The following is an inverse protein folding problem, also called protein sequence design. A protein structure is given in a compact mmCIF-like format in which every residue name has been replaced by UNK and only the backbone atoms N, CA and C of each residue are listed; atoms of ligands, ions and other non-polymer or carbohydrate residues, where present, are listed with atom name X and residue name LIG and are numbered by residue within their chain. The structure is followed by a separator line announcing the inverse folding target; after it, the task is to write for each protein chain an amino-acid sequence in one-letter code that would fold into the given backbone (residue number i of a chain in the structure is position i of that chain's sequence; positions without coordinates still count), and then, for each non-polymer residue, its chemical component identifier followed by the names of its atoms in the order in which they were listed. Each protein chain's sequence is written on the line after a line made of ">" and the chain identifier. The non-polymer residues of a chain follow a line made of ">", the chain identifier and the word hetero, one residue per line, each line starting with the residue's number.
data_IF_688866759088
#
_entry.id   IF_688866759088
#
_cell.length_a   1.000
_cell.length_b   1.000
_cell.length_c   1.000
_cell.angle_alpha   90.00
_cell.angle_beta   90.00
_cell.angle_gamma   90.00
#
_symmetry.space_group_name_H-M   'P 1'
#
loop_
_entity.id
_entity.type
_entity.pdbx_description
1 polymer ?
#
# COMPACT_ATOMS: atom_id res chain seq x y z
N UNK A 1 7.28 -19.05 -6.83
CA UNK A 1 6.98 -17.68 -5.81
C UNK A 1 5.81 -18.55 -4.58
N UNK A 2 6.56 -18.40 -3.62
CA UNK A 2 5.91 -19.25 -2.11
C UNK A 2 4.85 -17.93 -2.09
N UNK A 3 3.96 -18.25 -2.30
CA UNK A 3 2.59 -17.41 -1.23
C UNK A 3 2.60 -18.03 0.64
N UNK A 4 2.05 -16.97 1.09
CA UNK A 4 2.32 -16.95 2.59
C UNK A 4 1.00 -16.54 3.25
N UNK A 5 0.17 -17.37 3.59
CA UNK A 5 -0.52 -17.17 4.65
C UNK A 5 -0.23 -17.10 5.77
N UNK A 6 -1.51 -15.81 6.39
CA UNK A 6 -1.41 -15.44 7.81
C UNK A 6 -0.85 -16.20 8.44
N UNK A 7 -1.03 -17.80 8.89
CA UNK A 7 -0.68 -18.80 9.54
C UNK A 7 0.70 -18.68 9.36
N UNK A 8 1.51 -18.74 8.15
CA UNK A 8 3.22 -18.68 8.24
C UNK A 8 3.78 -17.48 8.77
N UNK A 9 3.22 -16.31 8.46
CA UNK A 9 3.80 -15.50 9.06
C UNK A 9 3.40 -15.50 10.96
N UNK A 10 2.36 -15.92 11.51
CA UNK A 10 2.44 -15.72 12.88
C UNK A 10 3.03 -17.44 13.39
N UNK A 11 3.07 -18.13 12.73
CA UNK A 11 3.93 -19.71 13.19
C UNK A 11 5.28 -19.95 12.91
N UNK A 12 5.95 -18.36 12.76
CA UNK A 12 7.13 -18.37 12.05
C UNK A 12 8.09 -19.06 12.82
N UNK A 13 8.83 -20.38 12.76
CA UNK A 13 9.57 -21.29 13.41
C UNK A 13 10.64 -21.04 14.05
N UNK A 14 11.54 -19.92 13.45
CA UNK A 14 12.78 -19.36 14.38
C UNK A 14 12.35 -18.61 15.51
N UNK A 15 11.04 -18.18 15.61
CA UNK A 15 10.42 -16.64 16.64
C UNK A 15 9.47 -17.33 17.74
N UNK A 16 9.87 -17.27 18.87
CA UNK A 16 8.71 -17.30 20.10
C UNK A 16 8.37 -16.22 20.44
N UNK A 17 7.07 -16.06 19.76
CA UNK A 17 6.44 -14.77 20.04
C UNK A 17 5.70 -14.12 21.57
N UNK A 18 5.92 -13.28 21.85
CA UNK A 18 6.28 -12.05 23.48
C UNK A 18 4.68 -11.87 23.33
N UNK A 19 5.08 -10.59 22.09
CA UNK A 19 3.56 -9.90 22.09
C UNK A 19 3.47 -9.35 20.42
N UNK A 20 2.48 -8.90 20.30
CA UNK A 20 2.02 -8.38 19.14
C UNK A 20 1.04 -7.23 18.47
N UNK A 21 1.52 -6.02 17.46
CA UNK A 21 0.30 -5.43 17.35
C UNK A 21 -0.19 -5.51 15.79
N UNK A 22 -1.47 -5.04 15.32
CA UNK A 22 -2.25 -5.18 14.21
C UNK A 22 -2.92 -4.38 13.69
N UNK A 23 -2.17 -3.46 12.62
CA UNK A 23 -2.67 -2.20 12.39
C UNK A 23 -3.46 -2.75 11.11
N UNK A 24 -4.98 -2.32 10.77
CA UNK A 24 -5.81 -2.46 9.99
C UNK A 24 -6.73 -1.91 9.75
N UNK A 25 -7.85 -1.72 8.69
CA UNK A 25 -9.38 -1.18 8.51
C UNK A 25 -10.04 -1.91 9.10
N UNK A 26 -10.47 -3.21 8.98
CA UNK A 26 -11.66 -4.27 9.60
C UNK A 26 -10.30 -5.40 10.50
N UNK A 27 -11.00 -5.64 11.25
CA UNK A 27 -11.01 -6.76 12.00
C UNK A 27 -12.51 -8.12 12.65
N UNK A 28 -12.04 -9.34 12.14
CA UNK A 28 -13.00 -10.29 12.41
C UNK A 28 -11.93 -10.63 13.81
N UNK A 29 -12.05 -10.69 15.04
CA UNK A 29 -11.05 -10.51 16.11
C UNK A 29 -11.20 -12.23 16.33
N UNK A 30 -12.66 -12.86 16.19
CA UNK A 30 -12.36 -14.58 16.46
C UNK A 30 -11.54 -15.08 15.51
N UNK A 31 -11.44 -14.57 14.28
CA UNK A 31 -11.39 -15.35 13.34
C UNK A 31 -9.25 -14.80 13.23
N UNK A 32 -9.53 -13.84 13.50
CA UNK A 32 -7.77 -13.58 13.49
C UNK A 32 -7.19 -14.45 14.76
N UNK A 33 -8.14 -14.54 16.09
CA UNK A 33 -7.11 -15.51 17.33
C UNK A 33 -6.75 -16.69 16.66
N UNK A 34 -7.75 -17.13 15.84
CA UNK A 34 -7.67 -18.56 15.18
C UNK A 34 -6.45 -18.70 14.29
N UNK A 35 -6.03 -17.99 13.36
CA UNK A 35 -4.53 -17.90 12.69
C UNK A 35 -3.73 -17.66 13.91
N UNK A 36 -3.34 -17.22 15.36
CA UNK A 36 -2.25 -17.43 16.08
C UNK A 36 -2.26 -19.27 16.81
N UNK A 37 -1.20 -19.66 16.68
CA UNK A 37 -0.83 -20.57 17.06
C UNK A 37 -1.44 -20.99 18.36
N UNK A 38 -1.86 -21.97 18.95
CA UNK A 38 -2.40 -22.08 20.37
C UNK A 38 -1.68 -21.66 21.68
N UNK A 39 -0.15 -21.91 21.46
CA UNK A 39 0.74 -21.80 22.32
C UNK A 39 0.99 -20.03 22.66
N UNK A 40 0.57 -19.26 21.11
CA UNK A 40 0.35 -17.66 21.75
C UNK A 40 -1.10 -16.90 21.71
N UNK A 41 -1.73 -17.88 21.82
CA UNK A 41 -2.84 -16.70 21.52
C UNK A 41 -3.77 -16.10 22.88
N UNK A 42 -2.31 -16.56 24.37
CA UNK A 42 -2.79 -15.81 25.14
C UNK A 42 -1.87 -14.42 25.55
N UNK A 43 -0.38 -14.46 24.40
CA UNK A 43 0.18 -13.49 24.05
C UNK A 43 -0.54 -12.21 23.98
N UNK A 44 -0.02 -10.84 24.69
CA UNK A 44 -0.33 -9.71 24.54
C UNK A 44 -0.63 -9.27 23.43
N UNK A 45 -1.63 -8.62 22.58
CA UNK A 45 -1.95 -8.56 21.19
C UNK A 45 -3.07 -6.87 21.46
N UNK A 46 -2.42 -5.78 20.60
CA UNK A 46 -2.64 -4.11 20.27
C UNK A 46 -3.53 -4.70 19.05
N UNK A 47 -4.53 -4.13 19.07
CA UNK A 47 -5.53 -3.72 18.02
C UNK A 47 -5.51 -2.05 17.36
N UNK A 48 -4.81 -2.43 16.21
CA UNK A 48 -4.64 -0.75 15.86
C UNK A 48 -5.63 -0.55 14.61
N UNK A 49 -7.04 0.58 14.77
CA UNK A 49 -7.90 0.77 13.89
C UNK A 49 -8.51 2.20 13.97
N UNK A 50 -9.41 2.62 13.05
CA UNK A 50 -10.14 3.67 12.73
C UNK A 50 -11.12 3.92 12.89
N UNK A 51 -11.79 2.57 13.54
CA UNK A 51 -13.75 2.72 13.76
C UNK A 51 -13.94 3.86 14.70
N UNK A 52 -15.02 4.28 14.83
CA UNK A 52 -15.41 5.53 15.25
C UNK A 52 -17.15 4.87 16.01
N UNK A 53 -17.53 5.47 17.22
CA UNK A 53 -19.17 5.49 16.90
C UNK A 53 -19.57 3.86 17.92
N UNK A 54 -20.39 3.70 17.54
CA UNK A 54 -21.11 2.26 16.66
C UNK A 54 -20.27 0.91 16.44
N UNK A 55 -19.65 1.18 15.45
CA UNK A 55 -18.31 0.47 15.04
C UNK A 55 -17.76 -0.01 15.74
N UNK A 56 -16.87 1.35 16.47
CA UNK A 56 -15.49 1.08 17.43
C UNK A 56 -16.07 0.06 18.66
N UNK A 57 -17.65 0.52 19.12
CA UNK A 57 -18.25 -0.38 20.04
C UNK A 57 -18.28 -1.77 19.55
N UNK A 58 -18.77 -2.33 18.68
CA UNK A 58 -18.97 -3.29 17.89
C UNK A 58 -17.83 -3.71 17.78
N UNK A 59 -16.84 -3.18 17.59
CA UNK A 59 -15.24 -4.10 17.75
C UNK A 59 -14.66 -4.11 19.00
N UNK A 60 -14.74 -3.36 19.86
CA UNK A 60 -14.13 -3.89 20.94
C UNK A 60 -15.52 -4.94 21.82
N UNK A 61 -16.71 -4.86 21.46
CA UNK A 61 -17.21 -6.12 22.10
C UNK A 61 -17.14 -7.50 21.32
N UNK A 62 -16.36 -7.29 20.15
CA UNK A 62 -15.87 -8.56 19.43
C UNK A 62 -14.73 -9.43 20.28
N UNK A 63 -14.01 -8.34 20.69
CA UNK A 63 -13.02 -8.85 21.69
C UNK A 63 -12.83 -9.38 23.05
N UNK A 64 -14.18 -9.00 23.77
CA UNK A 64 -14.43 -8.72 25.32
C UNK A 64 -14.03 -10.06 25.73
N UNK A 65 -13.92 -11.32 25.13
CA UNK A 65 -13.33 -12.64 25.81
C UNK A 65 -11.98 -13.13 25.65
N UNK A 66 -11.42 -11.61 25.09
CA UNK A 66 -10.04 -12.23 25.09
C UNK A 66 -9.28 -10.91 25.82
N UNK A 67 -9.15 -11.26 27.57
CA UNK A 67 -8.34 -10.57 27.97
C UNK A 67 -7.20 -10.18 27.62
N UNK A 68 -6.28 -10.48 27.13
CA UNK A 68 -5.16 -10.35 26.16
C UNK A 68 -4.79 -8.94 25.29
N UNK A 69 -6.30 -8.81 24.97
CA UNK A 69 -6.20 -7.69 23.51
C UNK A 69 -6.17 -6.43 24.41
N UNK A 70 -5.58 -5.41 23.36
CA UNK A 70 -5.89 -3.79 23.74
C UNK A 70 -5.92 -3.30 22.37
N UNK A 71 -7.09 -2.58 22.45
CA UNK A 71 -8.04 -1.40 21.53
C UNK A 71 -6.87 -0.05 21.46
N UNK A 72 -5.98 0.52 19.91
CA UNK A 72 -5.70 1.47 20.25
C UNK A 72 -6.48 2.15 18.89
N UNK A 73 -7.49 3.39 19.08
CA UNK A 73 -8.04 3.67 18.24
C UNK A 73 -7.06 5.08 17.63
N UNK A 74 -7.38 4.95 16.37
CA UNK A 74 -6.44 6.12 15.71
C UNK A 74 -7.42 7.48 15.12
N UNK A 75 -6.79 8.55 15.67
CA UNK A 75 -7.38 9.80 15.43
C UNK A 75 -7.87 10.45 13.71
N UNK A 76 -8.98 10.39 13.42
CA UNK A 76 -9.48 10.55 12.18
C UNK A 76 -10.14 12.06 12.23
N UNK A 77 -9.67 12.91 12.56
CA UNK A 77 -10.15 14.57 13.11
C UNK A 77 -10.44 15.25 11.49
N UNK A 78 -10.14 14.70 10.62
CA UNK A 78 -10.53 14.82 8.50
C UNK A 78 -11.77 14.61 8.24
N UNK A 79 -12.51 14.78 8.18
CA UNK A 79 -13.50 14.08 7.27
C UNK A 79 -13.20 13.19 6.40
N UNK A 80 -13.96 12.00 6.02
CA UNK A 80 -13.82 10.92 4.85
C UNK A 80 -12.44 10.23 5.57
N UNK A 81 -11.48 10.64 6.64
CA UNK A 81 -10.36 9.75 6.65
C UNK A 81 -10.58 8.41 6.68
N UNK A 82 -10.16 7.76 6.61
CA UNK A 82 -9.61 6.04 6.75
C UNK A 82 -8.44 5.96 7.47
N UNK A 83 -8.28 4.83 8.80
CA UNK A 83 -7.54 4.04 9.11
C UNK A 83 -7.33 2.59 7.93
N UNK A 84 -6.09 2.85 7.05
CA UNK A 84 -5.91 2.22 5.92
C UNK A 84 -4.88 1.45 5.82
N UNK A 85 -3.73 1.73 7.30
CA UNK A 85 -2.28 0.78 7.31
C UNK A 85 -2.74 -0.63 7.42
N UNK A 86 -2.05 -1.47 6.91
CA UNK A 86 -2.01 -3.05 7.48
C UNK A 86 -0.99 -3.59 7.41
N UNK A 87 -0.19 -3.33 8.60
CA UNK A 87 1.18 -3.48 9.01
C UNK A 87 0.54 -4.56 10.35
N UNK A 88 1.96 -5.42 10.53
CA UNK A 88 2.16 -6.36 11.93
C UNK A 88 3.02 -5.67 12.34
N UNK A 89 3.41 -6.30 13.75
CA UNK A 89 4.41 -5.86 14.72
C UNK A 89 4.25 -7.11 15.46
N UNK A 90 5.71 -7.89 15.20
CA UNK A 90 5.80 -9.37 15.79
C UNK A 90 6.92 -8.91 16.88
N UNK A 91 6.85 -9.30 17.71
CA UNK A 91 8.37 -9.20 18.73
C UNK A 91 8.36 -10.83 19.33
N UNK A 92 9.17 -10.77 19.27
CA UNK A 92 10.03 -12.51 19.51
C UNK A 92 11.06 -12.39 20.72
N UNK A 93 11.03 -13.42 21.09
CA UNK A 93 12.43 -13.55 22.19
C UNK A 93 13.83 -13.29 21.77
N UNK A 94 13.63 -13.81 20.32
CA UNK A 94 14.64 -13.25 19.43
C UNK A 94 15.07 -12.34 18.68
N UNK A 95 14.41 -11.49 18.40
CA UNK A 95 14.09 -10.52 17.67
C UNK A 95 12.38 -9.60 17.91
N UNK A 96 12.60 -8.61 16.54
CA UNK A 96 11.17 -7.76 16.08
C UNK A 96 10.77 -8.15 14.81
N UNK A 97 10.05 -8.18 14.49
CA UNK A 97 9.89 -8.16 12.68
C UNK A 97 8.66 -7.19 12.97
N UNK A 98 8.68 -6.43 11.64
CA UNK A 98 7.99 -5.54 10.67
C UNK A 98 7.35 -6.70 9.69
N UNK A 99 5.87 -6.21 9.20
CA UNK A 99 5.27 -6.59 8.44
C UNK A 99 4.47 -5.86 8.09
N UNK A 100 4.62 -5.40 6.29
CA UNK A 100 3.76 -4.29 5.58
C UNK A 100 3.41 -5.30 4.53
N UNK A 101 1.57 -5.27 4.31
CA UNK A 101 0.65 -5.55 3.71
C UNK A 101 -0.34 -5.26 3.02
N UNK A 102 -1.09 -5.99 2.39
CA UNK A 102 -2.37 -5.85 1.76
C UNK A 102 -3.58 -6.72 1.89
N UNK A 103 -3.19 -7.63 2.90
CA UNK A 103 -3.63 -8.97 3.44
C UNK A 103 -3.27 -10.13 1.47
N UNK A 104 -2.82 -9.64 0.68
CA UNK A 104 -2.82 -10.21 -0.39
C UNK A 104 -1.47 -10.54 -0.90
N UNK A 105 -0.61 -9.84 -0.44
CA UNK A 105 0.78 -9.48 -0.71
C UNK A 105 1.83 -9.06 0.41
N UNK A 106 2.39 -8.96 0.62
CA UNK A 106 3.31 -8.53 1.80
C UNK A 106 4.76 -8.29 1.34
N UNK A 107 5.48 -7.07 2.23
CA UNK A 107 6.78 -7.55 2.92
C UNK A 107 6.98 -7.80 3.70
N UNK A 108 8.24 -8.66 4.44
CA UNK A 108 8.39 -9.03 5.41
C UNK A 108 9.77 -8.72 6.03
N UNK A 109 10.07 -8.28 7.08
CA UNK A 109 11.24 -7.57 7.60
C UNK A 109 12.02 -8.65 7.67
N UNK A 110 13.67 -8.45 8.03
CA UNK A 110 14.20 -10.02 8.76
C UNK A 110 13.76 -9.98 9.85
N UNK A 111 14.34 -10.86 10.61
CA UNK A 111 14.46 -10.76 12.11
C UNK A 111 15.38 -9.47 12.80
N UNK A 112 14.81 -8.79 13.27
CA UNK A 112 15.56 -7.41 13.52
C UNK A 112 16.13 -7.84 15.03
N UNK A 113 17.91 -7.61 15.23
CA UNK A 113 17.80 -8.49 16.74
C UNK A 113 17.93 -6.96 17.49
N UNK A 114 17.95 -7.68 18.77
CA UNK A 114 18.24 -6.30 19.71
C UNK A 114 19.26 -5.63 19.96
N UNK A 115 19.55 -4.19 20.31
CA UNK A 115 20.99 -4.21 20.41
C UNK A 115 21.24 -3.79 21.47
N UNK A 116 22.69 -3.88 21.42
CA UNK A 116 23.26 -4.49 22.87
C UNK A 116 23.21 -3.02 23.66
N UNK A 117 23.69 -1.76 22.89
CA UNK A 117 23.74 -0.42 23.35
C UNK A 117 22.99 0.32 23.28
N UNK A 118 21.92 0.99 23.13
CA UNK A 118 20.70 1.65 21.93
C UNK A 118 20.73 3.24 22.68
N UNK A 119 21.53 3.61 21.43
CA UNK A 119 21.20 5.05 21.09
C UNK A 119 20.06 5.41 20.67
N UNK A 120 19.81 6.89 20.25
CA UNK A 120 19.04 7.49 19.43
C UNK A 120 18.91 7.10 18.22
N UNK A 121 20.13 7.01 17.60
CA UNK A 121 20.36 6.95 16.30
C UNK A 121 20.63 5.62 15.91
N UNK A 122 21.23 4.61 16.39
CA UNK A 122 21.60 3.38 16.39
C UNK A 122 20.77 2.40 15.84
N UNK A 123 21.14 1.74 15.12
CA UNK A 123 20.51 0.82 14.20
C UNK A 123 19.50 1.10 13.20
N UNK A 124 19.85 2.40 12.53
CA UNK A 124 18.71 2.76 11.70
C UNK A 124 19.46 2.18 10.18
N UNK A 125 18.77 1.96 8.91
CA UNK A 125 19.14 1.44 8.04
C UNK A 125 19.52 2.70 7.10
N UNK A 126 20.10 2.32 6.05
CA UNK A 126 20.76 3.13 4.98
C UNK A 126 19.47 3.92 4.19
N UNK A 127 17.86 3.40 4.30
CA UNK A 127 17.02 4.04 3.46
C UNK A 127 16.01 4.91 5.00
N UNK A 128 16.59 4.62 6.29
CA UNK A 128 16.17 5.62 7.25
C UNK A 128 14.81 4.71 7.77
N UNK A 129 14.73 3.59 7.27
CA UNK A 129 13.27 3.02 7.71
C UNK A 129 12.97 3.19 9.44
N UNK A 130 13.88 2.74 10.21
CA UNK A 130 13.80 2.85 11.58
C UNK A 130 13.26 4.46 11.87
N UNK A 131 13.76 5.19 11.11
CA UNK A 131 13.88 6.70 11.86
C UNK A 131 12.02 6.97 11.06
N UNK A 132 11.78 6.97 9.87
CA UNK A 132 10.89 7.19 9.19
C UNK A 132 10.04 5.82 9.80
N UNK A 133 9.75 4.95 10.48
CA UNK A 133 8.59 4.04 10.99
C UNK A 133 8.38 4.97 12.52
N UNK A 134 9.56 5.27 13.28
CA UNK A 134 9.49 5.96 14.54
C UNK A 134 8.57 7.22 14.49
N UNK A 135 8.45 8.11 12.97
CA UNK A 135 7.93 9.48 12.99
C UNK A 135 6.60 8.66 12.49
N UNK A 136 6.33 8.09 11.45
CA UNK A 136 4.56 7.43 11.39
C UNK A 136 4.33 6.69 12.61
N UNK A 137 4.85 6.25 14.00
CA UNK A 137 4.11 5.15 15.05
C UNK A 137 3.85 6.43 15.60
N UNK A 138 4.72 8.01 15.74
CA UNK A 138 4.38 8.70 17.12
C UNK A 138 3.59 9.77 16.25
N UNK A 139 3.14 9.79 14.84
CA UNK A 139 2.29 10.84 14.55
C UNK A 139 0.91 9.79 14.82
N UNK A 140 0.32 9.43 15.64
CA UNK A 140 -0.81 9.05 15.61
C UNK A 140 -1.39 9.18 17.12
N UNK A 141 -0.28 9.59 18.36
CA UNK A 141 0.09 10.77 19.35
C UNK A 141 -0.83 9.37 20.37
N UNK A 142 -1.09 8.16 19.97
CA UNK A 142 -1.66 7.21 21.27
C UNK A 142 -1.17 6.36 22.18
N UNK A 143 -1.17 6.51 23.03
CA UNK A 143 -0.61 6.34 24.58
C UNK A 143 -0.44 3.95 24.19
N UNK A 144 -1.03 3.82 23.67
CA UNK A 144 -1.08 2.51 23.40
C UNK A 144 0.13 1.87 22.21
N UNK A 145 0.51 2.84 21.66
CA UNK A 145 1.31 2.72 20.73
C UNK A 145 3.04 3.24 21.56
N UNK A 146 3.38 3.53 22.68
CA UNK A 146 4.58 4.19 23.50
C UNK A 146 5.12 3.01 23.70
N UNK A 147 4.82 1.74 23.79
CA UNK A 147 5.58 0.54 24.28
C UNK A 147 6.37 0.35 22.47
N UNK A 148 5.25 0.13 21.89
CA UNK A 148 6.20 -0.42 20.54
C UNK A 148 7.23 1.06 20.12
N UNK A 149 6.70 2.36 20.09
CA UNK A 149 8.00 3.30 20.04
C UNK A 149 9.05 2.58 20.88
N UNK A 150 9.24 2.23 22.24
CA UNK A 150 10.22 1.65 22.68
C UNK A 150 11.04 0.47 22.20
N UNK A 151 10.01 -0.72 21.58
CA UNK A 151 10.54 -1.68 20.71
C UNK A 151 11.06 -1.32 19.59
N UNK A 152 10.86 -0.52 19.13
CA UNK A 152 11.46 0.48 17.42
C UNK A 152 12.90 0.26 18.02
N UNK A 153 12.67 1.61 19.11
CA UNK A 153 14.37 2.08 19.33
C UNK A 153 15.41 1.51 19.64
N UNK A 154 14.79 0.18 20.29
CA UNK A 154 15.76 -0.78 21.10
C UNK A 154 16.03 -2.03 19.77
N UNK A 155 15.96 -2.19 18.39
CA UNK A 155 16.24 -2.57 17.48
C UNK A 155 17.14 -2.53 16.54
N UNK A 156 17.97 -3.32 15.69
CA UNK A 156 18.29 -2.95 14.89
C UNK A 156 18.03 -2.92 13.36
N UNK A 157 17.28 -2.25 12.93
CA UNK A 157 17.71 -1.88 11.50
C UNK A 157 18.54 -2.24 10.54
N UNK A 158 19.42 -1.95 10.30
CA UNK A 158 20.39 -1.46 9.34
C UNK A 158 20.63 -2.24 8.26
N UNK A 159 19.88 -3.67 8.31
CA UNK A 159 19.66 -4.65 7.19
C UNK A 159 18.57 -4.43 5.99
N UNK A 160 17.90 -3.45 7.03
CA UNK A 160 16.16 -2.91 5.99
C UNK A 160 16.76 -2.11 4.77
N UNK A 161 16.53 -2.73 3.65
CA UNK A 161 16.78 -2.14 2.09
C UNK A 161 15.70 -1.00 1.63
N UNK A 162 14.75 -1.26 2.24
CA UNK A 162 13.06 -0.44 1.77
C UNK A 162 12.64 0.58 2.05
N UNK A 163 12.22 1.26 1.60
CA UNK A 163 11.85 2.79 2.01
C UNK A 163 10.27 2.85 2.65
N UNK A 164 10.07 3.23 3.68
CA UNK A 164 8.91 3.35 4.26
C UNK A 164 8.30 4.88 3.44
N UNK A 165 7.27 4.11 3.09
CA UNK A 165 6.07 5.50 2.62
C UNK A 165 4.64 5.49 3.14
N UNK A 166 4.62 6.34 4.26
CA UNK A 166 3.67 6.33 4.98
C UNK A 166 2.90 7.81 4.42
N UNK A 167 1.23 7.48 4.44
CA UNK A 167 0.30 8.76 4.76
C UNK A 167 -0.41 9.37 6.31
N UNK A 168 -0.26 10.48 6.92
CA UNK A 168 -0.76 10.96 8.03
C UNK A 168 -1.90 11.94 7.79
N UNK A 169 -3.12 11.74 8.50
CA UNK A 169 -3.99 12.37 8.21
C UNK A 169 -3.28 14.05 8.65
N UNK A 170 -3.76 15.06 8.29
CA UNK A 170 -3.23 16.78 8.46
C UNK A 170 -3.45 17.75 7.42
N UNK A 171 -3.12 18.80 7.80
CA UNK A 171 -2.58 19.82 6.65
C UNK A 171 -1.46 20.49 7.23
N UNK A 172 -0.45 19.58 5.83
CA UNK A 172 1.01 19.52 6.76
C UNK A 172 1.78 21.30 5.52
N UNK A 173 2.49 21.83 6.70
CA UNK A 173 2.84 23.19 6.43
C UNK A 173 4.07 23.18 6.55
N UNK A 174 5.05 24.06 5.55
CA UNK A 174 6.75 24.25 5.78
C UNK A 174 7.22 22.72 5.22
N UNK A 175 8.29 23.64 4.30
CA UNK A 175 9.21 22.80 3.69
C UNK A 175 9.05 21.48 4.01
N UNK A 176 9.90 20.78 5.33
CA UNK A 176 10.44 19.55 6.13
C UNK A 176 8.80 18.94 6.11
N UNK A 177 7.61 19.50 6.85
CA UNK A 177 6.63 18.60 6.78
C UNK A 177 5.75 18.35 5.43
N UNK A 178 5.93 19.10 5.02
CA UNK A 178 5.34 18.86 3.44
C UNK A 178 5.71 18.27 2.65
N UNK A 179 6.82 17.53 2.69
CA UNK A 179 7.95 16.69 2.02
C UNK A 179 7.97 15.40 2.98
N UNK A 180 7.08 15.10 4.33
CA UNK A 180 7.47 14.03 4.84
C UNK A 180 5.99 12.17 4.50
N UNK A 181 5.41 12.94 3.72
CA UNK A 181 4.15 11.95 3.59
C UNK A 181 3.25 12.21 2.19
N UNK A 182 2.97 10.79 1.79
CA UNK A 182 1.85 11.22 1.08
C UNK A 182 2.99 10.88 -0.35
N UNK A 183 2.26 11.47 -1.48
CA UNK A 183 3.07 12.17 -2.39
C UNK A 183 4.22 12.72 -2.66
N UNK A 184 4.07 13.60 -2.00
CA UNK A 184 4.66 14.72 -1.35
C UNK A 184 6.34 14.09 -1.03
N UNK A 185 6.45 12.31 -0.28
CA UNK A 185 7.65 11.84 0.13
C UNK A 185 8.48 10.92 -1.07
N UNK A 186 7.86 11.59 -2.66
CA UNK A 186 8.68 11.15 -3.63
C UNK A 186 9.29 12.08 -4.44
N UNK A 187 8.67 13.42 -3.84
CA UNK A 187 9.20 14.67 -4.86
C UNK A 187 10.81 14.84 -4.37
N UNK A 188 11.63 15.99 -5.43
CA UNK A 188 12.83 16.21 -5.29
C UNK A 188 13.85 16.12 -4.16
N UNK A 189 13.29 16.81 -3.02
CA UNK A 189 13.95 16.79 -2.12
C UNK A 189 14.10 15.87 -0.64
N UNK A 190 13.64 14.38 -1.66
CA UNK A 190 13.31 13.38 -0.53
C UNK A 190 13.78 11.87 -1.69
N UNK A 191 12.71 11.30 -1.45
CA UNK A 191 13.31 9.52 -1.93
C UNK A 191 13.41 9.35 -3.36
N UNK A 192 12.84 9.82 -4.28
CA UNK A 192 13.47 9.52 -5.70
C UNK A 192 13.79 10.53 -6.35
N UNK A 193 14.45 11.56 -5.88
CA UNK A 193 15.52 12.31 -5.82
C UNK A 193 16.51 12.07 -5.12
N UNK A 194 16.79 11.59 -4.06
CA UNK A 194 17.83 11.06 -3.17
C UNK A 194 18.66 9.33 -3.76
N UNK A 195 17.73 8.97 -4.14
CA UNK A 195 18.31 7.30 -4.39
C UNK A 195 17.07 6.66 -5.58
N UNK A 196 16.38 7.98 -6.26
CA UNK A 196 16.08 7.48 -7.71
C UNK A 196 16.78 6.79 -8.56
N UNK A 197 16.78 6.19 -9.68
CA UNK A 197 17.52 6.18 -11.27
C UNK A 197 17.64 7.06 -11.05
N UNK A 198 18.60 8.05 -12.02
CA UNK A 198 19.39 9.17 -13.07
C UNK A 198 18.33 8.95 -14.58
N UNK A 199 18.69 10.64 -14.65
CA UNK A 199 17.57 10.59 -16.37
C UNK A 199 18.48 9.33 -17.42
N UNK A 200 20.19 9.34 -17.52
CA UNK A 200 20.62 8.61 -17.92
C UNK A 200 20.27 6.68 -18.22
N UNK A 201 19.89 6.85 -16.98
CA UNK A 201 19.14 5.73 -17.17
C UNK A 201 17.89 4.84 -17.31
N UNK A 202 16.96 6.34 -16.79
CA UNK A 202 15.73 6.23 -16.70
C UNK A 202 14.99 7.25 -17.43
N UNK A 203 14.47 7.16 -18.49
CA UNK A 203 14.29 8.58 -19.43
C UNK A 203 12.64 9.06 -18.46
N UNK A 204 12.17 10.42 -18.45
CA UNK A 204 11.31 10.54 -18.07
C UNK A 204 9.92 9.87 -18.86
N UNK A 205 10.02 9.17 -20.12
CA UNK A 205 8.96 9.21 -20.86
C UNK A 205 8.36 7.88 -20.33
N UNK A 206 9.49 7.18 -19.59
CA UNK A 206 9.05 5.67 -19.20
C UNK A 206 7.38 5.29 -18.48
N UNK A 207 6.65 4.40 -18.71
CA UNK A 207 5.48 4.72 -18.09
C UNK A 207 4.91 4.06 -16.59
N UNK A 208 4.19 5.00 -16.10
CA UNK A 208 3.70 4.90 -14.45
C UNK A 208 2.52 3.70 -14.63
N UNK A 209 2.66 3.14 -13.77
CA UNK A 209 1.64 1.99 -13.38
C UNK A 209 1.47 1.70 -12.67
N UNK A 210 -0.09 1.89 -12.60
CA UNK A 210 -0.74 1.98 -11.04
C UNK A 210 -1.86 1.31 -10.71
N UNK A 211 -1.82 -0.42 -9.93
CA UNK A 211 -2.83 -0.97 -9.47
C UNK A 211 -3.13 -0.69 -8.26
N UNK A 212 -4.73 -0.60 -8.41
CA UNK A 212 -5.71 -0.78 -7.15
C UNK A 212 -6.65 -0.82 -7.01
N UNK A 213 -7.19 -0.90 -5.96
CA UNK A 213 -8.53 -1.90 -5.87
C UNK A 213 -10.00 -0.91 -5.30
N UNK A 214 -9.95 0.34 -4.99
CA UNK A 214 -10.60 1.70 -5.56
C UNK A 214 -10.14 2.64 -5.60
N UNK A 215 -11.02 3.76 -6.18
CA UNK A 215 -10.78 4.76 -7.05
C UNK A 215 -11.40 6.13 -6.09
N UNK A 216 -10.96 6.93 -5.79
CA UNK A 216 -11.43 8.51 -4.77
C UNK A 216 -11.83 9.32 -6.52
N UNK A 217 -12.44 10.39 -5.68
CA UNK A 217 -13.30 11.92 -6.22
C UNK A 217 -11.54 12.42 -6.99
N UNK A 218 -10.88 12.22 -8.09
CA UNK A 218 -9.60 12.71 -8.72
C UNK A 218 -9.77 14.44 -9.62
N UNK A 219 -10.79 14.83 -9.58
CA UNK A 219 -10.90 15.78 -10.48
C UNK A 219 -11.86 15.81 -11.71
N UNK A 220 -12.33 17.39 -12.12
CA UNK A 220 -12.95 17.10 -13.31
C UNK A 220 -12.26 16.70 -14.72
N UNK A 221 -10.96 16.79 -14.75
CA UNK A 221 -10.17 16.80 -15.42
C UNK A 221 -8.87 16.13 -15.47
N UNK A 222 -8.07 15.15 -16.39
CA UNK A 222 -6.99 14.48 -15.75
C UNK A 222 -5.44 15.28 -15.09
N UNK A 223 -5.77 16.71 -15.74
CA UNK A 223 -4.62 17.56 -15.16
C UNK A 223 -4.88 18.48 -13.41
N UNK A 224 -5.56 18.25 -12.98
CA UNK A 224 -6.09 18.68 -11.72
C UNK A 224 -5.81 17.92 -11.03
N UNK A 225 -5.07 16.63 -10.91
CA UNK A 225 -4.56 15.81 -10.00
C UNK A 225 -3.61 14.58 -10.12
N UNK A 226 -4.52 14.08 -11.38
CA UNK A 226 -4.05 12.63 -11.90
C UNK A 226 -2.61 12.76 -12.45
N UNK A 227 -2.61 13.32 -13.75
CA UNK A 227 -1.54 14.06 -14.37
C UNK A 227 -0.36 15.70 -13.83
N UNK A 228 -1.55 16.59 -13.53
CA UNK A 228 -0.95 17.43 -12.42
C UNK A 228 0.34 17.13 -11.84
N UNK A 229 -0.56 16.45 -10.51
CA UNK A 229 0.40 16.61 -8.79
C UNK A 229 0.54 15.32 -8.94
N UNK A 230 -0.08 14.36 -9.17
CA UNK A 230 0.15 12.98 -8.80
C UNK A 230 1.23 12.12 -9.38
N UNK A 231 0.89 12.23 -10.45
CA UNK A 231 2.28 11.68 -11.63
C UNK A 231 3.37 12.50 -11.93
N UNK A 232 3.34 13.54 -11.85
CA UNK A 232 4.54 14.37 -12.04
C UNK A 232 5.48 14.28 -10.25
N UNK A 233 5.21 13.79 -9.23
CA UNK A 233 5.70 13.35 -8.30
C UNK A 233 6.14 12.00 -8.13
N UNK A 234 5.39 11.31 -8.82
CA UNK A 234 6.20 9.69 -9.03
C UNK A 234 7.25 9.39 -10.34
N UNK A 235 6.58 10.54 -11.23
CA UNK A 235 7.58 10.68 -12.79
C UNK A 235 9.04 10.95 -12.04
N UNK A 236 9.73 11.60 -10.99
CA UNK A 236 10.70 12.64 -10.79
C UNK A 236 11.55 11.33 -10.45
N UNK A 237 12.70 11.66 -11.31
CA UNK A 237 13.66 11.46 -11.40
C UNK A 237 15.11 11.68 -11.07
N UNK A 238 16.15 11.19 -10.53
CA UNK A 238 17.47 11.88 -9.88
C UNK A 238 17.88 13.11 -10.22
N UNK A 239 18.51 14.32 -9.36
CA UNK A 239 19.30 15.27 -9.83
C UNK A 239 18.31 16.29 -11.18
N UNK A 240 17.01 15.89 -11.21
CA UNK A 240 16.71 16.38 -12.55
C UNK A 240 15.36 17.54 -11.91
N UNK A 241 15.43 18.82 -12.59
CA UNK A 241 14.70 19.88 -12.62
C UNK A 241 12.80 19.33 -12.88
N UNK A 242 11.92 19.31 -12.26
CA UNK A 242 10.61 19.07 -13.04
C UNK A 242 10.42 19.87 -14.01
N UNK A 243 10.20 19.03 -15.18
CA UNK A 243 9.87 19.97 -16.53
C UNK A 243 8.57 19.03 -16.94
N UNK A 244 7.81 20.24 -17.53
CA UNK A 244 6.44 19.84 -17.82
C UNK A 244 6.52 18.69 -19.11
N UNK A 245 6.37 17.16 -18.28
CA UNK A 245 6.92 16.22 -19.59
C UNK A 245 6.21 15.15 -18.84
N UNK A 246 5.52 14.59 -20.35
CA UNK A 246 4.11 13.99 -20.53
C UNK A 246 4.95 12.43 -20.13
N UNK A 247 4.81 11.87 -18.54
CA UNK A 247 5.11 10.68 -18.32
C UNK A 247 3.15 9.99 -18.94
N UNK A 248 3.54 8.62 -19.38
CA UNK A 248 2.37 8.20 -19.60
C UNK A 248 1.48 7.36 -18.31
N UNK A 249 0.56 7.46 -17.62
CA UNK A 249 -0.03 7.00 -17.01
C UNK A 249 -1.01 5.58 -17.10
N UNK A 250 -0.44 4.35 -16.73
CA UNK A 250 -1.47 3.20 -17.29
C UNK A 250 -2.18 2.96 -15.61
N UNK A 251 -3.92 3.05 -15.75
CA UNK A 251 -4.17 2.56 -14.25
C UNK A 251 -4.51 0.92 -14.42
N UNK A 252 -4.63 0.09 -13.75
CA UNK A 252 -4.67 -1.47 -13.36
C UNK A 252 -6.43 -1.19 -12.63
N UNK A 253 -7.30 -1.42 -13.21
CA UNK A 253 -8.37 -1.82 -12.14
C UNK A 253 -9.41 -2.61 -13.38
N UNK A 254 -9.95 -3.74 -12.05
CA UNK A 254 -11.27 -4.61 -12.80
C UNK A 254 -12.32 -3.95 -13.45
N UNK A 255 -12.27 -4.37 -14.67
CA UNK A 255 -13.79 -4.26 -15.45
C UNK A 255 -14.72 -5.31 -14.64
N UNK A 256 -15.89 -4.88 -15.04
CA UNK A 256 -17.15 -5.51 -14.79
C UNK A 256 -17.12 -7.13 -15.25
N UNK A 257 -16.38 -7.68 -16.24
CA UNK A 257 -16.42 -8.89 -16.73
C UNK A 257 -14.85 -9.52 -15.93
N UNK A 258 -13.71 -8.75 -15.54
CA UNK A 258 -12.94 -9.57 -14.55
C UNK A 258 -13.49 -9.79 -13.29
N UNK A 259 -14.32 -9.01 -12.46
CA UNK A 259 -15.03 -9.61 -11.57
C UNK A 259 -16.65 -10.56 -11.44
N UNK A 260 -17.07 -10.23 -12.47
CA UNK A 260 -18.28 -11.29 -12.79
C UNK A 260 -17.89 -12.53 -13.32
N UNK A 261 -16.66 -12.93 -13.57
CA UNK A 261 -15.81 -14.00 -13.97
C UNK A 261 -14.95 -14.19 -13.08
N UNK A 262 -14.15 -13.86 -11.85
CA UNK A 262 -14.08 -13.74 -10.64
C UNK A 262 -14.22 -15.09 -10.04
N UNK A 263 -13.24 -15.63 -8.98
CA UNK A 263 -13.33 -16.73 -8.49
C UNK A 263 -14.60 -16.43 -7.20
N UNK A 264 -14.84 -15.32 -6.88
CA UNK A 264 -15.53 -15.00 -5.88
C UNK A 264 -17.19 -14.59 -6.67
N UNK A 265 -17.20 -14.24 -7.87
CA UNK A 265 -18.10 -13.57 -8.70
C UNK A 265 -18.26 -12.07 -8.55
N UNK A 266 -19.74 -12.35 -8.51
CA UNK A 266 -19.72 -10.60 -7.77
C UNK A 266 -19.47 -10.11 -6.82
N UNK A 267 -19.57 -11.03 -5.60
CA UNK A 267 -19.55 -10.56 -4.51
C UNK A 267 -17.68 -9.69 -4.03
N UNK A 268 -16.66 -10.52 -5.15
CA UNK A 268 -15.66 -9.72 -4.86
C UNK A 268 -15.93 -8.59 -5.03
N UNK A 269 -16.56 -7.86 -5.70
CA UNK A 269 -16.94 -6.22 -6.70
C UNK A 269 -16.75 -5.53 -4.70
N UNK A 270 -17.38 -6.15 -3.74
CA UNK A 270 -17.53 -5.46 -2.57
C UNK A 270 -16.31 -5.03 -2.12
N UNK A 271 -15.14 -5.92 -2.38
CA UNK A 271 -13.63 -5.08 -1.77
C UNK A 271 -13.28 -4.12 -2.69
N UNK A 272 -14.17 -3.77 -3.75
CA UNK A 272 -13.43 -2.83 -5.08
C UNK A 272 -13.94 -1.83 -4.71
N UNK A 273 -14.13 -0.95 -4.34
CA UNK A 273 -15.53 -0.03 -4.03
C UNK A 273 -14.83 1.26 -5.11
N UNK A 274 -15.57 1.74 -5.80
CA UNK A 274 -15.92 2.82 -6.79
C UNK A 274 -17.29 3.02 -7.50
N UNK A 275 -17.39 4.19 -6.59
CA UNK A 275 -19.07 4.34 -6.43
C UNK A 275 -19.62 5.46 -8.03
N UNK A 276 -20.75 4.98 -8.69
CA UNK A 276 -21.46 5.48 -9.56
C UNK A 276 -21.47 7.07 -9.24
N UNK A 277 -21.16 7.61 -7.95
CA UNK A 277 -21.24 9.09 -8.26
C UNK A 277 -19.74 10.02 -8.13
N UNK A 278 -18.85 9.06 -7.79
CA UNK A 278 -17.72 9.28 -8.07
C UNK A 278 -17.12 9.10 -9.71
N UNK A 279 -17.52 8.36 -10.29
CA UNK A 279 -17.29 7.64 -11.78
C UNK A 279 -17.66 8.54 -12.65
N UNK A 280 -19.13 9.38 -11.91
CA UNK A 280 -20.06 10.23 -13.13
C UNK A 280 -18.52 11.69 -13.63
N UNK A 281 -17.92 12.12 -11.78
CA UNK A 281 -17.28 13.39 -12.47
C UNK A 281 -16.20 12.92 -13.00
N UNK A 282 -15.62 11.53 -13.00
CA UNK A 282 -14.53 11.60 -13.96
C UNK A 282 -14.28 10.79 -15.15
N UNK A 283 -15.39 10.76 -15.77
CA UNK A 283 -14.95 9.77 -16.89
C UNK A 283 -14.08 9.64 -17.63
N UNK A 284 -12.87 11.16 -18.17
CA UNK A 284 -11.78 11.08 -18.72
C UNK A 284 -10.96 9.18 -18.20
N UNK A 285 -11.66 9.32 -16.96
CA UNK A 285 -10.32 7.45 -16.32
C UNK A 285 -10.49 6.71 -17.54
N UNK A 286 -11.64 6.18 -17.47
CA UNK A 286 -11.69 4.97 -19.10
C UNK A 286 -10.68 5.04 -20.02
N UNK A 287 -10.17 6.02 -19.95
CA UNK A 287 -9.33 6.18 -21.43
C UNK A 287 -7.49 5.87 -20.49
N UNK A 288 -7.38 5.66 -19.35
CA UNK A 288 -6.24 5.59 -19.14
C UNK A 288 -6.38 3.56 -18.47
N UNK A 289 -7.74 3.25 -18.40
CA UNK A 289 -7.90 2.10 -17.60
C UNK A 289 -7.54 1.01 -18.53
N UNK A 290 -6.61 -0.09 -17.66
CA UNK A 290 -6.23 -1.53 -18.27
C UNK A 290 -6.41 -2.75 -17.55
N UNK A 291 -6.99 -3.46 -17.74
CA UNK A 291 -7.83 -5.18 -17.75
C UNK A 291 -6.82 -5.59 -15.98
N UNK A 292 -7.38 -5.76 -15.36
CA UNK A 292 -6.79 -7.01 -14.24
C UNK A 292 -6.49 -8.24 -15.13
N UNK A 293 -5.44 -8.57 -14.70
CA UNK A 293 -4.66 -10.09 -15.41
C UNK A 293 -3.63 -10.28 -15.34
N UNK A 294 -3.10 -11.40 -14.36
CA UNK A 294 -2.39 -12.33 -13.95
C UNK A 294 -2.34 -13.85 -14.19
N UNK A 295 -2.15 -13.95 -15.33
CA UNK A 295 -2.42 -15.09 -16.16
C UNK A 295 -1.00 -16.21 -15.92
N UNK A 296 -0.06 -15.20 -15.89
CA UNK A 296 1.06 -16.05 -15.49
C UNK A 296 1.37 -16.31 -13.96
N UNK A 297 0.82 -16.25 -13.11
CA UNK A 297 0.70 -16.13 -11.74
C UNK A 297 -0.27 -16.93 -11.69
N UNK A 298 -1.30 -17.15 -12.05
CA UNK A 298 -2.57 -18.26 -12.08
C UNK A 298 -3.32 -17.37 -11.22
N UNK A 299 -3.52 -16.10 -11.14
CA UNK A 299 -4.05 -14.78 -10.59
C UNK A 299 -5.42 -14.24 -11.08
N UNK A 300 -5.55 -14.31 -12.44
CA UNK A 300 -6.47 -13.57 -13.38
C UNK A 300 -7.59 -13.37 -12.54
N UNK A 301 -8.13 -14.74 -12.06
CA UNK A 301 -9.47 -14.83 -11.60
C UNK A 301 -9.61 -14.57 -10.12
N UNK A 302 -8.79 -14.04 -9.21
CA UNK A 302 -8.64 -13.83 -7.74
C UNK A 302 -8.67 -12.24 -8.32
N UNK A 303 -9.43 -11.69 -7.62
CA UNK A 303 -9.45 -10.10 -7.59
C UNK A 303 -8.67 -9.35 -6.89
N UNK A 304 -8.24 -8.10 -7.33
CA UNK A 304 -7.47 -7.34 -7.04
C UNK A 304 -7.20 -6.89 -5.56
N UNK A 305 -7.07 -6.99 -3.92
CA UNK A 305 -6.91 -6.43 -2.99
C UNK A 305 -5.46 -5.54 -2.80
N UNK A 306 -4.79 -6.05 -3.73
CA UNK A 306 -3.28 -5.33 -3.85
C UNK A 306 -3.29 -3.73 -4.48
N UNK A 307 -1.99 -3.03 -3.71
CA UNK A 307 -2.19 -1.69 -4.88
C UNK A 307 -0.28 -1.86 -4.79
N UNK A 308 -0.12 -1.56 -5.93
CA UNK A 308 1.13 -1.09 -6.25
C UNK A 308 1.20 0.24 -7.57
N UNK A 309 2.41 0.50 -7.62
CA UNK A 309 2.97 1.73 -8.34
C UNK A 309 4.28 1.35 -8.72
N UNK A 310 4.82 1.41 -9.98
CA UNK A 310 5.50 0.88 -10.83
C UNK A 310 6.05 1.48 -11.85
N UNK A 311 7.55 1.78 -12.06
CA UNK A 311 8.17 2.83 -13.08
C UNK A 311 8.68 1.35 -14.34
N UNK A 312 7.77 1.58 -15.42
CA UNK A 312 8.85 0.54 -16.19
C UNK A 312 9.20 1.28 -17.16
N UNK A 313 9.80 0.10 -18.55
CA UNK A 313 10.21 0.65 -19.37
C UNK A 313 9.86 0.49 -20.65
N UNK A 314 9.24 1.71 -21.98
CA UNK A 314 8.61 1.61 -22.57
C UNK A 314 8.64 -0.10 -23.50
N UNK A 315 9.29 -0.72 -23.35
CA UNK A 315 9.22 -2.31 -23.96
C UNK A 315 9.15 -3.19 -22.29
N UNK A 316 8.76 -2.57 -21.35
CA UNK A 316 8.27 -3.33 -19.98
C UNK A 316 9.34 -4.43 -19.82
N UNK A 317 10.87 -4.55 -20.33
CA UNK A 317 11.62 -5.58 -19.45
C UNK A 317 12.08 -5.36 -18.25
N UNK A 318 11.92 -3.99 -18.01
CA UNK A 318 13.06 -2.86 -16.90
C UNK A 318 12.49 -2.29 -15.64
N UNK A 319 12.25 -2.21 -14.61
CA UNK A 319 11.32 -1.38 -13.79
C UNK A 319 12.45 -0.63 -12.70
N UNK A 320 12.19 0.83 -12.89
CA UNK A 320 12.94 1.61 -12.01
C UNK A 320 13.03 1.66 -10.38
N UNK A 321 11.41 1.59 -10.03
CA UNK A 321 11.29 1.11 -8.65
C UNK A 321 9.89 0.17 -8.73
N UNK A 322 10.04 -0.54 -7.58
CA UNK A 322 8.08 -0.73 -7.11
C UNK A 322 7.84 -0.27 -5.70
N UNK A 323 6.14 -0.37 -5.54
CA UNK A 323 5.41 0.18 -4.51
C UNK A 323 4.96 -0.57 -4.35
N UNK A 324 4.64 -1.37 -2.99
CA UNK A 324 3.77 -2.06 -2.22
C UNK A 324 3.21 -1.26 -1.54
N UNK A 325 1.46 -0.79 -1.52
CA UNK A 325 0.86 -0.23 -0.45
C UNK A 325 0.11 -0.32 0.27
N UNK A 326 -0.82 0.26 1.18
CA UNK A 326 -2.07 0.82 1.06
C UNK A 326 -2.86 1.44 0.47
N UNK A 327 -2.36 2.66 0.19
CA UNK A 327 -3.18 3.54 -0.58
C UNK A 327 -3.40 3.13 -1.92
N UNK A 328 -5.10 3.53 -2.12
CA UNK A 328 -5.61 3.21 -3.48
C UNK A 328 -5.30 4.92 -4.52
N UNK A 329 -5.73 4.81 -5.44
CA UNK A 329 -5.91 5.94 -6.14
C UNK A 329 -6.47 7.29 -5.72
N UNK A 330 -6.20 8.04 -4.61
CA UNK A 330 -7.41 8.74 -4.60
C UNK A 330 -6.29 10.11 -3.54
N UNK A 331 -6.85 10.98 -3.35
CA UNK A 331 -7.00 12.46 -2.44
C UNK A 331 -6.37 11.68 -1.36
N UNK A 332 -7.43 11.39 -0.74
CA UNK A 332 -7.73 10.95 0.73
C UNK A 332 -6.03 10.30 1.18
N UNK A 333 -6.00 9.37 0.37
CA UNK A 333 -4.85 8.21 0.59
C UNK A 333 -3.30 9.06 0.65
N UNK A 334 -3.65 9.68 -0.92
CA UNK A 334 -2.04 10.34 -1.23
C UNK A 334 -1.72 11.85 -1.24
N UNK A 335 -2.95 12.85 -0.07
CA UNK A 335 -2.85 13.88 -0.45
C UNK A 335 -3.13 15.05 -1.48
N UNK A 336 -3.26 16.00 -1.61
CA UNK A 336 -3.26 17.33 -2.43
C UNK A 336 -3.46 18.20 -1.91
N UNK A 337 -2.74 19.27 -2.67
CA UNK A 337 -2.37 21.02 -2.52
C UNK A 337 -3.48 21.54 -1.94
N UNK A 338 -3.48 22.00 -1.07
CA UNK A 338 -4.23 23.76 -0.96
C UNK A 338 -3.72 24.74 -0.76
N UNK A 339 -4.56 25.94 -1.01
CA UNK A 339 -4.17 27.33 -0.90
C UNK A 339 -2.77 27.68 -1.37
N UNK A 340 -3.01 27.34 -3.55
CA UNK A 340 -2.01 27.66 -3.82
C UNK A 340 -0.92 27.43 -3.82
N UNK A 341 -0.76 26.14 -2.85
CA UNK A 341 0.44 25.33 -2.94
C UNK A 341 1.37 25.31 -1.51
N UNK A 342 0.70 26.21 -0.72
CA UNK A 342 1.49 26.25 0.57
C UNK A 342 0.88 25.14 1.63
N UNK A 343 -0.29 24.36 1.29
CA UNK A 343 -0.54 23.45 2.22
C UNK A 343 -0.65 22.42 1.62
N UNK A 344 -0.12 21.06 1.89
CA UNK A 344 -0.28 19.48 1.98
C UNK A 344 -1.31 18.79 2.56
N UNK A 345 -3.00 18.05 2.14
CA UNK A 345 -3.57 18.15 3.18
C UNK A 345 -3.83 16.09 2.82
N UNK A 346 -3.85 15.60 3.52
CA UNK A 346 -3.92 14.13 3.88
C UNK A 346 -5.09 13.83 4.43
N UNK A 347 -6.42 12.57 4.24
CA UNK A 347 -7.20 12.62 5.23
C UNK A 347 -7.25 11.31 5.84
N UNK A 348 -6.24 10.49 5.25
CA UNK A 348 -5.75 8.60 5.71
C UNK A 348 -5.03 8.63 6.28
N UNK A 349 -4.68 7.61 6.83
CA UNK A 349 -3.51 6.47 7.36
C UNK A 349 -3.01 5.51 6.43
N UNK A 350 -2.52 5.57 5.90
CA UNK A 350 -1.93 4.56 4.50
C UNK A 350 0.14 4.20 5.14
N UNK A 351 -0.01 3.01 4.77
CA UNK A 351 1.93 3.02 4.82
C UNK A 351 2.24 1.68 3.52
N UNK A 352 3.25 1.48 3.21
CA UNK A 352 3.78 0.91 2.31
C UNK A 352 5.35 1.04 1.96
N UNK A 353 5.88 0.12 1.36
CA UNK A 353 7.20 -0.19 0.87
C UNK A 353 7.88 0.14 -0.41
N UNK A 354 8.68 1.10 -0.64
CA UNK A 354 9.30 1.28 -1.66
C UNK A 354 10.56 0.38 -2.22
N UNK A 355 10.41 -0.58 -3.30
CA UNK A 355 12.16 -0.80 -3.66
C UNK A 355 12.52 -0.08 -4.68
N UNK A 356 13.81 0.56 -4.43
CA UNK A 356 14.74 1.00 -4.83
C UNK A 356 15.65 0.39 -5.73
N UNK A 357 16.56 0.05 -6.74
CA UNK A 357 17.63 -0.88 -6.99
C UNK A 357 18.85 -0.48 -6.26
N UNK A 358 18.84 0.88 -6.33
CA UNK A 358 19.89 1.18 -5.75
C UNK A 358 20.56 0.45 -3.91
N UNK A 359 19.19 0.05 -3.53
CA UNK A 359 19.73 -0.40 -2.09
C UNK A 359 20.00 -1.90 -2.13
N UNK A 360 19.73 -2.71 -3.50
CA UNK A 360 20.12 -4.21 -3.86
C UNK A 360 21.20 -4.12 -4.59
N UNK A 361 22.05 -3.23 -4.54
CA UNK A 361 23.14 -3.30 -4.98
C UNK A 361 23.37 -3.52 -7.23
N UNK A 362 21.40 -2.75 -7.48
CA UNK A 362 20.83 -3.03 -8.77
C UNK A 362 21.21 -1.37 -9.76
N UNK A 363 21.03 -0.94 -10.83
CA UNK A 363 20.92 -0.38 -11.78
C UNK A 363 19.44 -0.38 -11.97
N UNK A 364 18.58 -1.32 -11.86
CA UNK A 364 17.23 -1.07 -12.52
C UNK A 364 17.38 -3.07 -12.17
N UNK A 365 15.54 -3.16 -11.58
CA UNK A 365 15.00 -4.53 -11.88
C UNK A 365 14.86 -5.02 -13.06
N UNK A 366 14.62 -6.13 -13.29
CA UNK A 366 14.17 -6.28 -14.45
C UNK A 366 12.91 -7.46 -14.06
N UNK A 367 11.69 -7.23 -15.25
CA UNK A 367 10.70 -7.50 -14.92
C UNK A 367 10.44 -9.19 -15.58
N UNK A 368 9.20 -9.99 -15.21
CA UNK A 368 9.15 -11.63 -16.04
C UNK A 368 8.36 -11.01 -17.42
N UNK A 369 9.05 -9.82 -18.30
CA UNK A 369 8.79 -10.03 -19.64
C UNK A 369 10.16 -9.99 -20.26
N UNK A 370 11.31 -9.59 -19.28
CA UNK A 370 12.72 -9.92 -20.02
C UNK A 370 12.85 -10.83 -20.25
N UNK A 371 13.63 -10.50 -21.95
CA UNK A 371 14.42 -12.21 -22.57
C UNK A 371 15.63 -12.12 -22.07
N UNK A 372 16.20 -11.45 -21.20
CA UNK A 372 17.93 -11.95 -20.49
C UNK A 372 17.00 -12.16 -19.10
N UNK A 373 16.74 -13.32 -19.21
CA UNK A 373 16.77 -14.36 -17.73
C UNK A 373 17.92 -14.12 -16.61
N UNK A 374 18.32 -12.93 -16.44
CA UNK A 374 19.12 -12.81 -15.43
C UNK A 374 18.14 -12.75 -13.99
N UNK A 375 17.79 -14.19 -13.64
CA UNK A 375 16.92 -14.47 -12.15
C UNK A 375 17.30 -13.51 -10.74
N UNK A 376 18.39 -12.87 -11.44
CA UNK A 376 19.31 -12.57 -9.75
C UNK A 376 18.89 -11.09 -9.87
N UNK A 377 17.87 -10.52 -10.83
CA UNK A 377 17.76 -9.52 -10.85
C UNK A 377 15.53 -9.15 -11.16
N UNK A 378 15.84 -10.30 -11.34
CA UNK A 378 14.08 -10.53 -10.73
C UNK A 378 13.00 -9.84 -10.41
N UNK A 379 12.31 -8.99 -10.07
CA UNK A 379 11.47 -8.86 -9.46
C UNK A 379 10.09 -9.24 -10.23
N UNK A 380 9.11 -9.92 -9.05
CA UNK A 380 7.92 -10.34 -8.92
C UNK A 380 6.75 -9.10 -9.14
N UNK A 381 6.58 -9.05 -10.12
CA UNK A 381 5.21 -8.02 -10.73
C UNK A 381 4.22 -8.96 -10.28
N UNK A 382 3.42 -8.61 -9.70
CA UNK A 382 2.02 -9.67 -9.77
C UNK A 382 0.71 -9.39 -10.40
N UNK A 383 1.15 -9.37 -11.92
CA UNK A 383 0.29 -9.30 -12.80
C UNK A 383 1.29 -9.31 -14.14
N UNK A 384 0.49 -9.50 -14.95
CA UNK A 384 0.88 -9.21 -16.57
C UNK A 384 1.42 -8.09 -17.35
N UNK A 385 2.55 -7.68 -17.50
CA UNK A 385 3.29 -7.19 -18.22
C UNK A 385 3.48 -7.46 -19.53
N UNK A 386 3.02 -6.76 -20.57
CA UNK A 386 2.26 -5.58 -21.01
C UNK A 386 1.06 -5.97 -20.75
N UNK A 387 0.62 -4.94 -20.35
CA UNK A 387 -1.14 -4.65 -19.71
C UNK A 387 -2.10 -4.76 -20.91
N UNK A 388 -2.84 -5.28 -20.88
CA UNK A 388 -4.27 -5.64 -21.59
C UNK A 388 -4.65 -3.91 -21.34
N UNK A 389 -5.34 -3.44 -22.19
CA UNK A 389 -5.80 -1.77 -22.08
C UNK A 389 -7.54 -2.67 -22.20
N UNK A 390 -8.39 -1.78 -21.41
CA UNK A 390 -9.73 -1.64 -21.53
C UNK A 390 -10.24 -1.61 -23.12
N UNK A 391 -11.08 -2.73 -23.26
CA UNK A 391 -12.08 -2.45 -24.78
C UNK A 391 -13.35 -1.75 -24.66
N UNK A 392 -13.55 -1.30 -25.99
CA UNK A 392 -14.25 0.06 -25.99
C UNK A 392 -15.73 -0.48 -25.47
N UNK A 393 -16.07 -1.88 -25.13
CA UNK A 393 -17.28 -2.42 -24.06
C UNK A 393 -17.16 -2.81 -23.32
N UNK A 394 -15.99 -2.27 -22.80
CA UNK A 394 -15.24 -2.54 -21.03
C UNK A 394 -15.81 -2.01 -20.53
N UNK A 395 -16.25 -1.80 -19.36
CA UNK A 395 -16.50 -0.96 -18.05
C UNK A 395 -16.19 -0.87 -16.57
N UNK A 396 -15.50 -0.10 -16.21
CA UNK A 396 -14.82 -0.42 -14.61
C UNK A 396 -15.80 -0.88 -13.73
N UNK A 397 -15.52 -1.89 -12.63
CA UNK A 397 -16.38 -2.40 -11.80
C UNK A 397 -16.83 -1.04 -10.90
N UNK A 398 -18.21 -0.87 -10.85
CA UNK A 398 -19.22 0.18 -10.18
C UNK A 398 -19.72 -0.60 -8.95
N UNK A 399 -19.43 -0.39 -7.70
CA UNK A 399 -19.95 -1.43 -6.53
C UNK A 399 -21.50 -1.18 -6.32
N UNK A 400 -21.89 -0.05 -6.17
CA UNK A 400 -23.18 0.58 -5.92
C UNK A 400 -24.20 0.72 -7.31
N UNK A 401 -24.26 -0.14 -8.20
CA UNK A 401 -24.93 -0.59 -8.95
C UNK A 401 -25.21 -1.84 -9.59
N UNK A 402 -26.63 -1.74 -10.04
CA UNK A 402 -27.18 -3.83 -10.50
C UNK A 402 -26.07 -3.56 -11.60
N UNK A 403 -25.58 -5.06 -11.66
CA UNK A 403 -24.88 -5.79 -12.97
C UNK A 403 -25.62 -6.94 -13.04
N UNK A 404 -26.68 -7.11 -13.76
CA UNK A 404 -28.24 -7.82 -14.11
C UNK A 404 -27.84 -8.75 -15.90
N UNK A 405 -27.28 -8.15 -16.35
CA UNK A 405 -26.66 -8.38 -18.03
C UNK A 405 -26.63 -10.08 -18.10
N UNK A 406 -25.94 -10.70 -16.95
CA UNK A 406 -25.15 -12.02 -17.11
C UNK A 406 -24.74 -12.27 -15.97
N UNK A 407 -24.97 -13.70 -15.37
CA UNK A 407 -25.22 -14.22 -13.93
C UNK A 407 -23.56 -14.37 -14.14
N UNK A 408 -23.11 -14.02 -12.82
CA UNK A 408 -21.54 -14.64 -12.28
C UNK A 408 -21.23 -15.67 -12.20
N UNK A 409 -19.81 -16.19 -11.82
CA UNK A 409 -19.47 -17.60 -12.13
C UNK A 409 -20.92 -18.62 -11.05
N UNK A 410 -20.98 -18.17 -10.30
CA UNK A 410 -21.66 -18.83 -9.18
C UNK A 410 -23.56 -18.49 -9.00
N UNK A 411 -23.66 -18.87 -10.66
CA UNK A 411 -25.19 -17.93 -11.12
C UNK A 411 -25.97 -17.13 -10.48
N UNK A 412 -25.10 -15.70 -9.46
CA UNK A 412 -25.63 -14.92 -9.12
C UNK A 412 -25.91 -13.41 -10.12
N UNK A 413 -26.61 -12.80 -10.08
CA UNK A 413 -26.77 -11.52 -10.33
C UNK A 413 -26.00 -10.52 -9.19
N UNK A 414 -26.06 -9.19 -9.27
CA UNK A 414 -25.11 -8.32 -8.54
C UNK A 414 -26.70 -6.88 -7.98
N UNK A 415 -26.83 -7.03 -7.07
CA UNK A 415 -28.30 -5.84 -6.54
C UNK A 415 -27.73 -5.48 -5.46
N UNK A 416 -26.59 -4.27 -5.60
CA UNK A 416 -26.62 -3.68 -3.96
C UNK A 416 -27.93 -3.23 -3.70
N UNK A 417 -27.90 -2.78 -2.44
CA UNK A 417 -29.56 -2.15 -1.73
C UNK A 417 -29.22 -0.75 -1.87
#
# INVERSE_FOLDING_TARGET
>A
MLALDIKDILSFKDGTLVSSAQFNYMFDIEWLMKQYPEQYRKCPLTIVHGEQRESKKRLENSGANYSNITFCQAKLDIPFGTHHTKMMFLLYKEGFRVVIHTSKKMWVSPVLPKLKSPSAADGDSPTSFKSDLLEYVSSYGAPGLNEWLQIIKQHDFSTVGVVLIGSVPGRHVGSKRLQCWGIKKFEKSNVLNLHGSPKEVVQPDWPLICQFSSIGSLGASPDQWLLGEFSTSLSTVKNSSLGSQSTSVKLVFPTVENVRKSLQGYPAGASLPYSIKVAQKQPYLKNYLHQWKSDKLGRTEASPHIKTYIRLSPDNSNMAWFLLTSANLSKAAWGALEKKGSQFMIRSYELGVLFLPKFFEMELFSTPASVKKDFSKLFPVPYDVPLTPYSKDDEPWIWDIPHIKAPDRNGMMWCPP
#
